data_IF_528118566026
#
_entry.id   IF_528118566026
#
_cell.length_a   1.000
_cell.length_b   1.000
_cell.length_c   1.000
_cell.angle_alpha   90.00
_cell.angle_beta   90.00
_cell.angle_gamma   90.00
#
_symmetry.space_group_name_H-M   'P 1'
#
loop_
_entity.id
_entity.type
_entity.pdbx_description
1 polymer ?
#
# COMPACT_ATOMS: atom_id res chain seq x y z
N UNK A 1 -20.12 -9.90 -4.51
CA UNK A 1 -19.18 -9.80 -5.20
C UNK A 1 -17.78 -10.24 -4.60
N UNK A 2 -17.15 -11.39 -5.54
CA UNK A 2 -15.98 -11.83 -5.25
C UNK A 2 -14.69 -11.03 -4.95
N UNK A 3 -14.36 -10.46 -4.20
CA UNK A 3 -12.92 -9.93 -3.92
C UNK A 3 -12.00 -10.37 -4.19
N UNK A 4 -11.32 -10.15 -5.05
CA UNK A 4 -10.05 -10.66 -5.39
C UNK A 4 -8.95 -10.50 -4.63
N UNK A 5 -8.64 -10.97 -4.30
CA UNK A 5 -7.56 -11.26 -2.93
C UNK A 5 -6.06 -11.31 -3.35
N UNK A 6 -5.79 -11.50 -4.96
CA UNK A 6 -4.56 -11.29 -5.13
C UNK A 6 -4.38 -10.40 -5.91
N UNK A 7 -3.48 -9.49 -5.73
CA UNK A 7 -2.59 -8.51 -7.08
C UNK A 7 -2.07 -7.20 -5.94
N UNK A 8 -2.20 -7.24 -5.12
CA UNK A 8 -1.86 -5.65 -4.80
C UNK A 8 -0.51 -5.57 -3.26
N UNK A 9 0.25 -6.22 -3.69
CA UNK A 9 1.54 -6.32 -2.70
C UNK A 9 1.90 -4.84 -1.91
N UNK A 10 1.85 -3.99 -2.64
CA UNK A 10 2.30 -2.22 -2.28
C UNK A 10 1.49 -2.17 -1.06
N UNK A 11 2.52 -1.37 -0.08
CA UNK A 11 1.75 -1.16 1.14
C UNK A 11 0.94 -0.56 1.46
N UNK A 12 0.32 0.97 0.99
CA UNK A 12 -1.12 1.24 0.41
C UNK A 12 -1.99 0.26 0.60
N UNK A 13 -1.89 -0.56 -0.40
CA UNK A 13 -3.07 -1.41 -1.20
C UNK A 13 -3.32 -2.11 -0.24
N UNK A 14 -2.26 -2.95 0.29
CA UNK A 14 -2.41 -3.70 1.83
C UNK A 14 -2.83 -3.06 3.04
N UNK A 15 -2.33 -2.34 3.07
CA UNK A 15 -3.37 -1.28 4.37
C UNK A 15 -4.99 -1.02 4.19
N UNK A 16 -4.80 -0.43 2.88
CA UNK A 16 -6.51 -0.27 2.53
C UNK A 16 -7.59 -1.51 2.58
N UNK A 17 -7.13 -2.44 1.94
CA UNK A 17 -8.35 -3.83 1.71
C UNK A 17 -7.79 -4.81 2.85
N UNK A 18 -6.89 -4.74 3.55
CA UNK A 18 -6.76 -5.73 4.42
C UNK A 18 -7.04 -4.94 6.04
N UNK A 19 -6.87 -4.00 6.10
CA UNK A 19 -7.03 -3.35 7.78
C UNK A 19 -8.10 -2.29 7.24
N UNK A 20 -8.91 -1.53 6.64
CA UNK A 20 -9.64 -0.93 6.73
C UNK A 20 -11.36 -1.89 5.43
N UNK A 21 -10.60 -3.32 5.21
CA UNK A 21 -11.46 -3.66 4.59
C UNK A 21 -12.66 -2.99 3.64
N UNK A 22 -11.59 -2.00 2.60
CA UNK A 22 -12.66 -1.06 1.37
C UNK A 22 -11.93 -1.23 0.23
N UNK A 23 -12.03 -0.74 -0.89
CA UNK A 23 -11.42 -0.77 -2.08
C UNK A 23 -10.57 0.76 -1.86
N UNK A 24 -9.22 0.26 -2.63
CA UNK A 24 -8.83 1.63 -2.51
C UNK A 24 -9.86 3.00 -3.19
N UNK A 25 -10.29 2.55 -3.97
CA UNK A 25 -11.31 3.88 -4.84
C UNK A 25 -12.47 4.15 -3.55
N UNK A 26 -12.65 3.19 -3.23
CA UNK A 26 -14.08 3.68 -1.63
C UNK A 26 -13.14 4.53 -0.62
N UNK A 27 -12.12 3.95 -0.56
CA UNK A 27 -11.14 5.33 0.39
C UNK A 27 -10.85 6.37 -0.57
N UNK A 28 -10.36 6.53 -1.42
CA UNK A 28 -10.43 7.86 -2.25
C UNK A 28 -11.66 9.03 -2.40
N UNK A 29 -12.79 7.90 -2.84
CA UNK A 29 -13.86 8.79 -2.90
C UNK A 29 -13.87 9.38 -1.39
N UNK A 30 -14.31 8.70 -0.15
CA UNK A 30 -14.72 8.90 1.10
C UNK A 30 -13.34 9.71 1.74
N UNK A 31 -12.17 10.37 1.24
CA UNK A 31 -11.70 11.25 1.45
C UNK A 31 -10.97 12.12 0.80
N UNK A 32 -11.84 12.26 -0.10
CA UNK A 32 -11.66 13.56 -1.61
C UNK A 32 -10.19 13.41 -2.05
N UNK A 33 -9.50 12.15 -1.98
CA UNK A 33 -8.33 11.90 -2.91
C UNK A 33 -8.76 11.89 -4.71
N UNK A 34 -7.87 12.06 -5.12
CA UNK A 34 -7.60 11.63 -6.78
C UNK A 34 -7.27 10.15 -6.68
N UNK A 35 -8.30 9.08 -7.19
CA UNK A 35 -7.76 7.93 -7.17
C UNK A 35 -6.40 7.89 -8.28
N UNK A 36 -5.93 8.85 -9.50
CA UNK A 36 -4.96 8.75 -10.39
C UNK A 36 -3.91 9.21 -9.90
N UNK A 37 -3.87 9.71 -8.64
CA UNK A 37 -2.78 10.40 -7.91
C UNK A 37 -2.39 9.19 -6.89
N UNK A 38 -3.50 8.42 -6.12
CA UNK A 38 -2.64 7.40 -5.40
C UNK A 38 -2.17 6.33 -6.27
N UNK A 39 -2.99 6.28 -6.96
CA UNK A 39 -2.44 4.82 -8.08
C UNK A 39 -1.32 5.12 -8.37
N UNK A 40 -1.07 6.63 -8.93
CA UNK A 40 0.60 6.93 -9.36
C UNK A 40 1.20 6.19 -8.22
N UNK A 41 1.30 6.56 -6.81
CA UNK A 41 2.07 6.23 -5.80
C UNK A 41 2.06 5.23 -5.87
N UNK A 42 1.68 4.05 -6.10
CA UNK A 42 1.41 2.71 -6.07
C UNK A 42 2.51 2.26 -7.22
N UNK A 43 2.04 2.49 -8.52
CA UNK A 43 2.91 2.25 -9.61
C UNK A 43 3.99 2.76 -9.68
N UNK A 44 4.71 3.82 -9.37
CA UNK A 44 5.72 4.43 -9.14
C UNK A 44 6.61 4.05 -8.01
N UNK A 45 6.46 2.76 -7.13
CA UNK A 45 6.69 2.41 -5.81
C UNK A 45 6.86 3.78 -4.99
N UNK A 46 6.33 4.62 -4.62
CA UNK A 46 6.44 5.69 -3.54
C UNK A 46 6.69 5.19 -2.13
N UNK A 47 7.80 5.41 -1.35
CA UNK A 47 8.12 5.38 -0.26
C UNK A 47 7.20 5.65 0.80
N UNK A 48 6.91 4.78 1.82
CA UNK A 48 6.40 5.03 3.30
C UNK A 48 6.54 6.85 3.08
N UNK A 49 7.96 6.64 3.59
CA UNK A 49 8.27 7.84 4.16
C UNK A 49 7.92 9.17 2.94
N UNK A 50 7.63 9.33 2.13
CA UNK A 50 7.42 10.44 1.10
C UNK A 50 5.80 10.78 0.76
N UNK A 51 5.36 9.51 1.43
CA UNK A 51 3.78 10.01 1.60
C UNK A 51 3.37 11.05 2.19
N UNK A 52 2.10 11.97 1.62
CA UNK A 52 1.97 13.13 2.60
C UNK A 52 1.14 12.57 3.54
N UNK A 53 1.28 13.54 4.71
CA UNK A 53 0.98 13.45 6.08
C UNK A 53 -0.20 13.01 6.09
N UNK A 54 -0.70 14.37 5.14
CA UNK A 54 -2.59 14.39 5.47
C UNK A 54 -3.13 13.09 4.81
N UNK A 55 -2.40 12.36 4.48
CA UNK A 55 -3.16 10.61 4.00
C UNK A 55 -2.78 9.71 4.90
N UNK A 56 -1.87 9.84 5.40
CA UNK A 56 -1.31 8.54 6.66
C UNK A 56 -2.32 8.90 7.99
N UNK A 57 -2.60 10.19 8.18
CA UNK A 57 -3.46 11.25 9.12
C UNK A 57 -4.99 10.50 8.47
N UNK A 58 -5.61 10.55 7.18
CA UNK A 58 -6.45 10.10 7.12
C UNK A 58 -7.06 8.73 7.02
N UNK A 59 -5.53 7.75 6.61
CA UNK A 59 -5.45 6.18 6.75
C UNK A 59 -6.00 6.24 8.66
N UNK A 60 -5.27 6.80 9.60
CA UNK A 60 -5.55 6.60 10.98
C UNK A 60 -7.11 6.98 11.63
N UNK A 61 -7.95 8.11 10.48
CA UNK A 61 -9.29 7.91 10.97
C UNK A 61 -10.00 7.00 9.98
N UNK A 62 -10.03 6.95 9.56
CA UNK A 62 -10.28 5.14 8.92
C UNK A 62 -10.00 4.09 10.02
N UNK A 63 -9.24 3.82 10.10
CA UNK A 63 -8.72 2.37 11.04
C UNK A 63 -9.28 2.91 12.26
N UNK A 64 -8.87 4.06 12.79
CA UNK A 64 -9.75 4.18 14.14
C UNK A 64 -8.08 4.06 15.35
N UNK A 65 -7.05 4.40 14.21
CA UNK A 65 -5.87 4.62 15.07
C UNK A 65 -5.18 5.73 14.75
N UNK A 66 -4.12 5.78 15.99
CA UNK A 66 -3.12 7.14 15.85
C UNK A 66 -2.09 7.54 14.94
N UNK A 67 -1.70 8.07 14.65
CA UNK A 67 -0.58 8.08 13.39
C UNK A 67 0.85 7.70 13.37
N UNK A 68 1.26 7.05 14.56
CA UNK A 68 1.99 6.63 14.87
C UNK A 68 2.18 4.79 14.54
N UNK A 69 0.96 4.28 14.78
CA UNK A 69 0.56 2.93 14.77
C UNK A 69 0.07 2.67 12.91
N UNK A 70 -0.44 3.67 12.63
CA UNK A 70 -0.45 3.51 11.08
C UNK A 70 0.67 3.76 10.09
N UNK A 71 1.96 4.43 10.59
CA UNK A 71 3.40 4.65 10.16
C UNK A 71 3.94 3.76 9.91
N UNK A 72 3.68 3.02 11.46
CA UNK A 72 5.03 1.77 12.00
C UNK A 72 4.42 0.47 10.78
N UNK A 73 2.81 0.57 11.17
CA UNK A 73 2.43 -0.67 10.09
C UNK A 73 2.65 -0.60 8.82
N UNK A 74 2.52 0.75 8.03
CA UNK A 74 2.98 0.90 6.62
C UNK A 74 4.89 0.71 6.50
N UNK A 75 5.13 0.74 6.92
CA UNK A 75 6.86 0.36 7.20
C UNK A 75 7.05 -1.07 7.27
N UNK A 76 6.28 -1.68 8.37
CA UNK A 76 6.37 -2.84 8.36
C UNK A 76 5.68 -3.54 6.90
N UNK A 77 4.60 -3.28 6.30
CA UNK A 77 4.01 -3.94 4.95
C UNK A 77 5.27 -3.60 3.66
N UNK A 78 5.82 -1.95 3.64
CA UNK A 78 6.85 -1.77 3.04
C UNK A 78 8.16 -2.84 3.06
N UNK A 79 8.72 -2.96 4.11
CA UNK A 79 9.47 -4.46 4.21
C UNK A 79 8.89 -5.16 3.94
N UNK A 80 8.01 -5.81 4.13
CA UNK A 80 7.62 -7.02 3.18
C UNK A 80 7.26 -7.16 1.98
N UNK A 81 7.10 -6.29 1.59
CA UNK A 81 6.91 -5.85 0.39
C UNK A 81 8.23 -5.91 -0.72
N UNK A 82 8.95 -5.31 0.00
CA UNK A 82 10.40 -5.16 -0.61
C UNK A 82 11.15 -6.32 -0.31
N UNK A 83 10.76 -7.12 0.59
CA UNK A 83 11.90 -8.54 0.77
C UNK A 83 11.10 -9.55 -0.45
N UNK A 84 9.67 -9.80 -0.59
CA UNK A 84 8.80 -10.33 -1.23
C UNK A 84 9.47 -9.67 -3.11
N UNK A 85 9.74 -8.39 -2.97
CA UNK A 85 10.44 -8.17 -4.65
C UNK A 85 11.76 -8.31 -4.96
N UNK A 86 12.61 -8.80 -4.11
CA UNK A 86 13.90 -9.30 -3.75
C UNK A 86 14.38 -10.51 -4.25
N UNK A 87 12.82 -11.51 -3.35
CA UNK A 87 13.22 -13.11 -3.91
C UNK A 87 12.64 -13.05 -4.86
N UNK A 88 11.72 -12.14 -5.74
CA UNK A 88 11.50 -12.58 -6.99
C UNK A 88 12.51 -11.83 -8.17
N UNK A 89 12.86 -11.26 -7.96
CA UNK A 89 14.29 -10.55 -8.68
C UNK A 89 15.06 -11.63 -8.56
N UNK A 90 15.18 -12.32 -7.29
CA UNK A 90 17.10 -13.42 -6.98
C UNK A 90 16.25 -15.26 -7.94
N UNK A 91 14.98 -15.64 -8.35
CA UNK A 91 14.20 -16.17 -8.82
C UNK A 91 14.66 -15.84 -10.44
N UNK A 92 14.75 -14.76 -10.65
CA UNK A 92 14.29 -14.32 -12.32
C UNK A 92 16.29 -14.75 -12.94
N UNK A 93 17.58 -15.25 -12.25
CA UNK A 93 18.11 -14.79 -12.49
C UNK A 93 18.47 -16.33 -13.32
N UNK A 94 18.74 -16.18 -15.10
CA UNK A 94 18.75 -18.04 -15.23
C UNK A 94 20.05 -16.85 -16.00
N UNK A 95 21.57 -18.09 -15.90
CA UNK A 95 22.44 -18.31 -16.62
C UNK A 95 22.29 -18.35 -18.18
N UNK A 96 22.74 -17.76 -18.89
CA UNK A 96 22.71 -18.28 -20.16
C UNK A 96 24.13 -18.47 -20.57
N UNK A 97 24.57 -19.39 -21.48
CA UNK A 97 25.43 -20.06 -21.94
C UNK A 97 26.10 -19.12 -23.13
#
# INVERSE_FOLDING_TARGET
MSRNTFVYSHPINVFIIKYLGVTVDQFCESYGYSQGTVASWITRNRRVESLPVGFIYDLGLAASLNMSDVYEKLLILENEYDQFNFNQKKKKKKHID
#
